data_IF_841963690317
#
_entry.id   IF_841963690317
#
_cell.length_a   1.000
_cell.length_b   1.000
_cell.length_c   1.000
_cell.angle_alpha   90.00
_cell.angle_beta   90.00
_cell.angle_gamma   90.00
#
_symmetry.space_group_name_H-M   'P 1'
#
loop_
_entity.id
_entity.type
_entity.pdbx_description
1 polymer ?
#
# COMPACT_ATOMS: atom_id res chain seq x y z
N UNK A 1 2.05 -13.64 16.49
CA UNK A 1 1.58 -12.50 15.37
C UNK A 1 2.45 -11.16 16.13
N UNK A 2 3.43 -10.95 14.85
CA UNK A 2 4.47 -9.63 15.01
C UNK A 2 3.48 -8.51 14.67
N UNK A 3 3.98 -6.67 14.69
CA UNK A 3 3.19 -5.71 14.64
C UNK A 3 2.58 -5.79 13.33
N UNK A 4 2.83 -5.76 11.73
CA UNK A 4 2.57 -5.65 10.52
C UNK A 4 1.50 -7.23 10.59
N UNK A 5 1.96 -7.91 10.73
CA UNK A 5 0.60 -9.36 10.80
C UNK A 5 -0.43 -8.99 11.96
N UNK A 6 -0.64 -8.38 12.72
CA UNK A 6 -1.83 -7.69 13.54
C UNK A 6 -2.15 -6.64 12.51
N UNK A 7 -1.80 -5.92 12.55
CA UNK A 7 -1.98 -4.84 11.67
C UNK A 7 -3.22 -5.55 10.22
N UNK A 8 -2.35 -6.23 9.25
CA UNK A 8 -2.93 -6.74 8.16
C UNK A 8 -4.38 -7.91 8.56
N UNK A 9 -4.43 -8.36 9.74
CA UNK A 9 -5.39 -9.39 10.38
C UNK A 9 -6.34 -8.37 10.95
N UNK A 10 -6.17 -7.25 11.53
CA UNK A 10 -7.00 -6.04 11.65
C UNK A 10 -7.72 -5.49 10.23
N UNK A 11 -7.05 -5.07 9.28
CA UNK A 11 -7.59 -4.28 8.12
C UNK A 11 -8.56 -5.40 8.16
N UNK A 12 -8.07 -7.08 7.61
CA UNK A 12 -9.60 -7.40 7.11
C UNK A 12 -10.40 -7.88 7.47
N UNK A 13 -10.55 -8.02 8.73
CA UNK A 13 -11.40 -8.16 9.92
C UNK A 13 -12.35 -6.68 9.49
N UNK A 14 -11.76 -5.36 9.59
CA UNK A 14 -12.61 -4.62 9.90
C UNK A 14 -12.99 -4.72 8.26
N UNK A 15 -12.85 -4.91 7.32
CA UNK A 15 -13.64 -5.39 5.90
C UNK A 15 -14.74 -6.46 5.76
N UNK A 16 -14.07 -7.80 6.58
CA UNK A 16 -15.58 -8.62 7.02
C UNK A 16 -16.32 -7.34 8.13
N UNK A 17 -16.25 -6.77 8.99
CA UNK A 17 -17.35 -6.28 9.86
C UNK A 17 -18.30 -5.30 8.89
N UNK A 18 -17.36 -4.55 8.01
CA UNK A 18 -17.94 -3.84 7.14
C UNK A 18 -18.85 -4.19 5.99
N UNK A 19 -19.12 -5.39 5.73
CA UNK A 19 -19.60 -6.52 4.43
C UNK A 19 -18.61 -5.63 3.52
N UNK A 20 -17.53 -5.53 3.30
CA UNK A 20 -16.34 -4.69 2.31
C UNK A 20 -16.24 -6.12 1.41
N UNK A 21 -15.76 -5.63 -0.09
CA UNK A 21 -14.75 -7.02 -0.62
C UNK A 21 -13.88 -7.90 -0.04
N UNK A 22 -14.44 -8.97 0.40
CA UNK A 22 -12.92 -9.89 0.35
C UNK A 22 -12.72 -10.76 -0.18
N UNK A 23 -13.04 -11.11 -1.08
CA UNK A 23 -13.56 -12.68 -2.25
C UNK A 23 -12.86 -12.24 -3.92
N UNK A 24 -13.25 -11.16 -4.09
CA UNK A 24 -12.90 -10.40 -5.43
C UNK A 24 -11.42 -10.00 -5.63
N UNK A 25 -10.24 -10.28 -5.66
CA UNK A 25 -9.10 -9.88 -5.85
C UNK A 25 -9.16 -8.98 -6.74
N UNK A 26 -9.66 -8.83 -8.27
CA UNK A 26 -9.72 -7.98 -9.38
C UNK A 26 -10.20 -6.65 -9.27
N UNK A 27 -11.55 -6.77 -7.96
CA UNK A 27 -12.10 -5.67 -7.72
C UNK A 27 -10.31 -5.22 -6.82
N UNK A 28 -9.99 -5.44 -5.74
CA UNK A 28 -9.04 -5.18 -4.80
C UNK A 28 -8.20 -4.19 -6.27
N UNK A 29 -7.50 -5.11 -7.13
CA UNK A 29 -6.80 -4.19 -7.99
C UNK A 29 -7.22 -3.09 -8.42
N UNK A 30 -8.69 -3.45 -8.52
CA UNK A 30 -9.15 -1.60 -9.22
C UNK A 30 -9.17 -0.55 -8.26
N UNK A 31 -9.30 -1.15 -6.90
CA UNK A 31 -9.76 -0.11 -5.87
C UNK A 31 -8.27 0.79 -5.59
N UNK A 32 -7.25 -0.07 -5.85
CA UNK A 32 -5.64 0.21 -5.58
C UNK A 32 -5.30 1.23 -6.36
N UNK A 33 -5.89 0.52 -8.22
CA UNK A 33 -5.54 1.78 -9.31
C UNK A 33 -6.44 3.24 -9.03
N UNK A 34 -7.64 3.01 -8.12
CA UNK A 34 -8.03 4.21 -7.52
C UNK A 34 -7.48 5.20 -6.52
N UNK A 35 -6.72 4.43 -5.26
CA UNK A 35 -5.70 4.92 -4.78
C UNK A 35 -4.41 5.67 -5.06
N UNK A 36 -3.86 5.01 -6.00
CA UNK A 36 -2.62 5.38 -6.71
C UNK A 36 -3.32 7.14 -7.60
N UNK A 37 -4.44 6.85 -8.14
CA UNK A 37 -4.81 7.88 -8.55
C UNK A 37 -5.13 9.27 -7.63
N UNK A 38 -5.63 8.81 -6.68
CA UNK A 38 -5.54 10.19 -5.28
C UNK A 38 -4.36 10.88 -5.21
N UNK A 39 -3.33 9.53 -4.91
CA UNK A 39 -1.40 10.26 -4.99
C UNK A 39 -1.51 11.45 -5.83
N UNK A 40 -1.31 10.65 -6.68
CA UNK A 40 -1.35 11.30 -8.25
C UNK A 40 -1.75 12.87 -8.08
N UNK A 41 -3.15 12.77 -7.95
CA UNK A 41 -3.78 13.62 -7.55
C UNK A 41 -3.10 14.58 -6.75
N UNK A 42 -2.96 14.24 -5.14
CA UNK A 42 -2.89 15.08 -4.53
C UNK A 42 -1.09 15.39 -4.70
N UNK A 43 -0.15 14.74 -4.67
CA UNK A 43 1.16 15.10 -5.35
C UNK A 43 1.26 16.67 -6.82
N UNK A 44 -0.19 16.00 -7.89
CA UNK A 44 -0.23 17.72 -9.14
C UNK A 44 -0.66 18.64 -8.24
N UNK A 45 -1.71 18.42 -7.33
CA UNK A 45 -1.98 19.68 -6.41
C UNK A 45 -1.16 20.78 -5.49
N UNK A 46 0.01 19.78 -5.36
CA UNK A 46 1.24 20.34 -4.51
C UNK A 46 1.77 21.14 -5.30
N UNK A 47 3.04 22.09 -3.94
CA UNK A 47 3.71 22.82 -4.56
C UNK A 47 5.14 22.62 -5.17
N UNK A 48 5.11 21.32 -5.58
CA UNK A 48 6.14 20.40 -6.29
C UNK A 48 7.51 20.83 -5.32
N UNK A 49 7.43 21.03 -3.78
CA UNK A 49 9.03 20.83 -3.76
C UNK A 49 9.37 19.78 -2.94
N UNK A 50 10.37 19.75 -1.82
CA UNK A 50 11.27 18.83 -1.57
C UNK A 50 10.24 18.15 -0.66
N UNK A 51 10.36 16.61 0.01
CA UNK A 51 9.40 16.11 0.64
C UNK A 51 9.14 16.45 2.28
N UNK A 52 10.52 17.73 2.64
CA UNK A 52 10.07 18.30 3.79
C UNK A 52 9.57 19.15 4.24
N UNK A 53 9.48 19.96 2.83
CA UNK A 53 8.64 21.44 2.44
C UNK A 53 7.47 21.40 1.63
N UNK A 54 6.94 20.47 1.23
CA UNK A 54 5.66 20.34 0.64
C UNK A 54 4.35 20.77 1.66
N UNK A 55 3.49 21.57 1.14
CA UNK A 55 2.37 22.24 1.42
C UNK A 55 1.42 21.52 1.86
N UNK A 56 1.10 20.44 1.52
CA UNK A 56 -0.26 19.40 1.42
C UNK A 56 0.35 18.15 1.11
N UNK A 57 1.56 17.90 2.56
CA UNK A 57 2.06 16.81 2.34
C UNK A 57 1.31 15.96 3.15
N UNK A 58 0.25 15.81 4.36
CA UNK A 58 -0.77 15.22 4.45
C UNK A 58 -1.66 14.55 4.06
N UNK A 59 -2.06 14.77 2.94
CA UNK A 59 -2.43 14.35 1.67
C UNK A 59 -2.10 13.39 0.91
N UNK A 60 -0.74 13.66 0.76
CA UNK A 60 -0.22 12.66 0.29
C UNK A 60 0.13 11.48 1.01
N UNK A 61 0.16 11.52 2.08
CA UNK A 61 0.83 10.68 3.41
C UNK A 61 -0.59 9.22 3.55
N UNK A 62 -1.70 10.52 3.52
CA UNK A 62 -3.32 9.66 3.69
C UNK A 62 -3.44 9.05 2.43
N UNK A 63 -2.98 9.18 1.24
CA UNK A 63 -3.15 8.24 0.05
C UNK A 63 -1.81 7.55 0.01
N UNK A 64 -0.90 7.37 0.61
CA UNK A 64 -0.10 6.46 0.89
C UNK A 64 -0.27 5.81 1.89
N UNK A 65 -1.00 5.35 2.54
CA UNK A 65 -1.65 4.80 3.41
C UNK A 65 -2.54 4.30 3.24
N UNK A 66 -3.84 4.94 2.16
CA UNK A 66 -4.93 4.02 1.62
C UNK A 66 -4.16 3.10 0.87
N UNK A 67 -3.35 3.23 0.03
CA UNK A 67 -2.43 2.30 -0.96
C UNK A 67 -1.97 1.33 -0.24
N UNK A 68 -1.58 1.57 1.22
CA UNK A 68 -0.75 0.36 2.30
C UNK A 68 -1.81 -0.48 2.92
N UNK A 69 -3.06 0.37 3.00
CA UNK A 69 -4.09 -0.49 3.80
C UNK A 69 -4.87 -1.82 2.44
N UNK A 70 -4.57 -1.57 1.41
CA UNK A 70 -5.42 -2.37 0.17
C UNK A 70 -3.97 -3.48 0.36
N UNK A 71 -3.03 -3.18 -0.39
CA UNK A 71 -1.79 -4.01 -0.03
C UNK A 71 -1.80 -5.01 1.03
N UNK A 72 -1.89 -4.83 2.18
CA UNK A 72 -2.19 -5.99 3.80
C UNK A 72 -2.94 -6.24 3.57
N UNK A 73 -4.76 -5.76 2.84
CA UNK A 73 -5.75 -6.64 2.67
C UNK A 73 -5.60 -7.38 1.52
N UNK A 74 -4.89 -7.43 0.79
CA UNK A 74 -4.76 -8.01 -0.41
C UNK A 74 -4.24 -9.56 -0.14
N UNK A 75 -2.79 -9.11 0.82
CA UNK A 75 -2.15 -10.42 1.65
C UNK A 75 -2.58 -10.86 2.28
N UNK A 76 -4.02 -10.78 2.84
CA UNK A 76 -4.47 -11.24 3.96
C UNK A 76 -5.78 -12.09 2.76
N UNK A 77 -6.20 -11.30 1.59
CA UNK A 77 -7.17 -12.14 0.87
C UNK A 77 -6.08 -13.51 -0.21
N UNK A 78 -5.16 -13.24 -0.47
CA UNK A 78 -4.01 -14.22 -0.79
C UNK A 78 -3.64 -15.31 -0.28
N UNK A 79 -3.74 -14.80 1.21
CA UNK A 79 -3.28 -16.14 2.54
C UNK A 79 -1.93 -15.85 2.96
N UNK A 80 -1.51 -14.60 2.63
CA UNK A 80 0.48 -14.54 2.82
C UNK A 80 0.63 -13.45 3.56
N UNK A 81 1.90 -13.71 4.48
CA UNK A 81 2.35 -13.15 5.51
C UNK A 81 2.54 -11.70 4.69
N UNK A 82 2.37 -10.42 4.82
CA UNK A 82 3.01 -9.44 4.64
C UNK A 82 4.49 -8.94 5.04
N UNK A 83 4.47 -9.22 5.88
CA UNK A 83 5.86 -8.62 6.72
C UNK A 83 6.84 -10.34 6.55
N UNK A 84 6.57 -11.36 5.86
CA UNK A 84 7.17 -12.18 5.30
C UNK A 84 7.76 -11.67 3.59
N UNK A 85 6.36 -11.15 3.08
CA UNK A 85 6.29 -11.09 1.78
C UNK A 85 7.73 -9.43 1.42
N UNK A 86 7.56 -8.09 2.20
CA UNK A 86 8.54 -7.49 2.28
C UNK A 86 9.86 -8.21 2.64
N UNK A 87 10.03 -8.85 3.57
CA UNK A 87 10.97 -9.49 3.98
C UNK A 87 11.98 -10.04 2.87
N UNK A 88 11.23 -10.63 2.16
CA UNK A 88 11.88 -11.25 1.28
C UNK A 88 12.22 -10.73 -0.23
N UNK A 89 11.41 -9.87 -0.19
CA UNK A 89 11.23 -8.63 -1.35
C UNK A 89 12.64 -7.65 -1.43
N UNK A 90 12.61 -7.51 -0.12
CA UNK A 90 14.05 -6.75 0.64
C UNK A 90 15.71 -7.32 -0.01
N UNK A 91 15.62 -8.47 0.51
CA UNK A 91 16.44 -9.25 0.72
C UNK A 91 16.68 -9.53 -0.87
N UNK A 92 16.05 -10.07 -1.56
CA UNK A 92 16.43 -10.10 -3.04
C UNK A 92 16.56 -8.73 -3.67
N UNK A 93 16.07 -7.47 -3.62
CA UNK A 93 16.56 -6.07 -3.71
C UNK A 93 17.66 -5.39 -3.43
N UNK A 94 18.45 -6.22 -2.35
CA UNK A 94 20.06 -6.14 -2.19
C UNK A 94 21.11 -6.38 -2.96
N UNK A 95 20.77 -7.87 -3.74
CA UNK A 95 21.47 -8.48 -4.74
C UNK A 95 21.19 -8.11 -5.73
N UNK A 96 19.94 -7.03 -5.90
CA UNK A 96 20.01 -6.45 -7.27
C UNK A 96 20.99 -5.45 -7.58
N UNK A 97 21.73 -5.60 -8.93
CA UNK A 97 22.77 -5.23 -9.74
C UNK A 97 21.30 -4.12 -10.43
N UNK A 98 21.54 -2.89 -10.98
CA UNK A 98 20.56 -2.31 -11.43
C UNK A 98 21.38 -2.40 -12.80
N UNK A 99 20.89 -2.63 -13.53
CA UNK A 99 21.42 -2.72 -14.80
C UNK A 99 20.50 -1.26 -15.53
N UNK A 100 21.44 -0.04 -15.05
CA UNK A 100 20.72 1.03 -15.73
C UNK A 100 20.17 1.18 -16.95
N UNK A 101 18.56 1.19 -16.79
CA UNK A 101 17.60 1.67 -17.93
C UNK A 101 16.16 1.73 -17.13
N UNK A 102 16.07 2.82 -16.84
CA UNK A 102 14.86 3.59 -16.86
C UNK A 102 13.99 4.52 -18.25
#
# INVERSE_FOLDING_TARGET
MNGLHKLQKGIYQNKVDKGFNITDVGKEIVLMTEELGELAKAYKKSDHKDAEEISNKDEIVDAVGDLMIYCLGLCEMLGVDSEEVIKNIVEQNQDRVHSGNL
#
